data_IF_508302773295
#
_entry.id   IF_508302773295
#
_cell.length_a   1.000
_cell.length_b   1.000
_cell.length_c   1.000
_cell.angle_alpha   90.00
_cell.angle_beta   90.00
_cell.angle_gamma   90.00
#
_symmetry.space_group_name_H-M   'P 1'
#
loop_
_entity.id
_entity.type
_entity.pdbx_description
1 polymer ?
#
# COMPACT_ATOMS: atom_id res chain seq x y z
N UNK A 1 7.74 28.22 -12.28
CA UNK A 1 6.10 27.85 -11.67
C UNK A 1 6.51 28.13 -10.04
N UNK A 2 5.51 28.85 -9.50
CA UNK A 2 5.74 29.50 -7.85
C UNK A 2 5.81 27.56 -7.26
N UNK A 3 6.56 27.19 -6.18
CA UNK A 3 6.43 25.95 -5.61
C UNK A 3 4.85 25.50 -4.92
N UNK A 4 4.50 24.60 -5.31
CA UNK A 4 3.06 24.42 -5.06
C UNK A 4 1.56 24.67 -5.54
N UNK A 5 2.31 25.29 -7.26
CA UNK A 5 1.42 25.44 -8.21
C UNK A 5 1.12 24.22 -9.01
N UNK A 6 0.03 23.72 -8.96
CA UNK A 6 -0.52 22.76 -9.62
C UNK A 6 -1.49 22.79 -10.85
N UNK A 7 -1.22 22.42 -11.97
CA UNK A 7 -2.27 22.77 -12.84
C UNK A 7 -3.45 21.84 -12.74
N UNK A 8 -4.51 22.43 -12.82
CA UNK A 8 -5.65 21.95 -12.47
C UNK A 8 -6.31 20.51 -13.02
N UNK A 9 -5.49 20.37 -13.93
CA UNK A 9 -6.17 19.23 -14.70
C UNK A 9 -5.02 17.87 -13.82
N UNK A 10 -3.89 18.32 -13.44
CA UNK A 10 -3.10 17.41 -12.13
C UNK A 10 -3.81 17.31 -11.48
N UNK A 11 -4.55 18.16 -10.56
CA UNK A 11 -4.90 18.62 -9.24
C UNK A 11 -6.26 17.40 -9.93
N UNK A 12 -7.09 17.26 -9.94
CA UNK A 12 -8.24 16.38 -10.15
C UNK A 12 -7.50 15.06 -10.90
N UNK A 13 -6.80 14.79 -11.41
CA UNK A 13 -6.08 13.47 -11.65
C UNK A 13 -5.73 12.53 -10.17
N UNK A 14 -5.01 13.63 -9.35
CA UNK A 14 -4.85 13.03 -7.96
C UNK A 14 -5.73 12.91 -6.89
N UNK A 15 -6.95 14.05 -7.04
CA UNK A 15 -7.96 13.72 -6.41
C UNK A 15 -9.03 12.28 -6.67
N UNK A 16 -9.06 11.82 -8.35
CA UNK A 16 -9.47 11.09 -8.41
C UNK A 16 -8.70 9.39 -7.93
N UNK A 17 -7.66 9.45 -7.88
CA UNK A 17 -6.56 8.38 -8.05
C UNK A 17 -6.79 8.33 -5.85
N UNK A 18 -6.49 9.23 -5.27
CA UNK A 18 -6.61 9.34 -3.88
C UNK A 18 -7.96 8.39 -3.84
N UNK A 19 -9.27 8.65 -4.68
CA UNK A 19 -10.45 7.89 -3.81
C UNK A 19 -10.22 6.38 -4.54
N UNK A 20 -9.53 6.26 -5.54
CA UNK A 20 -9.49 5.10 -5.94
C UNK A 20 -8.48 4.14 -5.11
N UNK A 21 -7.47 4.65 -4.51
CA UNK A 21 -6.79 4.26 -3.43
C UNK A 21 -8.07 4.14 -2.04
N UNK A 22 -8.20 5.04 -1.91
CA UNK A 22 -9.09 4.74 -0.01
C UNK A 22 -9.78 3.89 0.19
N UNK A 23 -10.89 3.44 -0.76
CA UNK A 23 -11.66 2.23 -0.93
C UNK A 23 -10.98 1.12 -0.31
N UNK A 24 -10.05 0.90 -1.50
CA UNK A 24 -9.28 -0.24 -1.48
C UNK A 24 -8.38 -0.26 0.01
N UNK A 25 -7.93 0.93 0.30
CA UNK A 25 -7.35 0.56 1.66
C UNK A 25 -8.11 -0.15 2.67
N UNK A 26 -9.11 1.12 2.85
CA UNK A 26 -10.84 0.46 3.65
C UNK A 26 -10.52 -0.81 4.02
N UNK A 27 -11.13 -1.38 2.79
CA UNK A 27 -11.28 -2.57 2.59
C UNK A 27 -10.34 -4.16 3.13
N UNK A 28 -8.66 -3.35 2.89
CA UNK A 28 -7.99 -4.55 3.15
C UNK A 28 -7.02 -4.58 4.90
N UNK A 29 -7.74 -3.04 5.40
CA UNK A 29 -6.92 -2.98 6.43
C UNK A 29 -7.86 -2.96 7.46
N UNK A 30 -8.90 -2.58 7.49
CA UNK A 30 -10.33 -2.75 8.61
C UNK A 30 -9.96 -1.54 9.25
N UNK A 31 -11.18 -0.83 9.92
CA UNK A 31 -11.27 0.57 10.60
C UNK A 31 -11.26 -0.50 12.38
N UNK A 32 -10.53 0.69 12.94
CA UNK A 32 -10.65 0.89 14.69
C UNK A 32 -10.47 1.78 15.15
N UNK A 33 -11.85 2.77 15.90
CA UNK A 33 -11.48 4.16 16.56
C UNK A 33 -11.09 4.16 17.71
N UNK A 34 -11.15 2.77 18.20
CA UNK A 34 -9.89 2.36 19.60
C UNK A 34 -8.83 1.84 19.26
N UNK A 35 -7.90 2.14 20.29
CA UNK A 35 -6.40 1.37 19.99
C UNK A 35 -6.23 0.23 20.27
N UNK A 36 -5.76 -0.84 19.54
CA UNK A 36 -5.71 -2.01 19.21
C UNK A 36 -4.34 -2.20 19.66
N UNK A 37 -4.38 -3.31 20.58
CA UNK A 37 -2.55 -4.11 19.96
C UNK A 37 -2.32 -4.77 19.36
N UNK A 38 -0.75 -3.85 19.06
CA UNK A 38 0.04 -4.62 17.65
C UNK A 38 1.43 -5.14 17.71
N UNK A 39 1.95 -5.80 17.07
CA UNK A 39 3.27 -6.32 17.23
C UNK A 39 3.35 -5.34 18.65
N UNK A 40 4.34 -4.78 19.33
CA UNK A 40 4.85 -4.26 20.40
C UNK A 40 4.32 -3.35 20.78
N UNK A 41 3.12 -2.79 20.27
CA UNK A 41 2.44 -1.43 20.78
C UNK A 41 1.03 -1.33 20.43
N UNK A 42 0.53 -0.52 20.12
CA UNK A 42 -0.91 -0.06 19.66
C UNK A 42 -1.16 0.53 18.22
N UNK A 43 -1.94 0.02 17.65
CA UNK A 43 -2.56 0.85 16.11
C UNK A 43 -3.82 0.88 16.37
N UNK A 44 -4.05 2.04 15.89
CA UNK A 44 -5.79 2.92 15.84
C UNK A 44 -5.93 2.84 13.96
N UNK A 45 -7.30 3.60 13.87
CA UNK A 45 -8.04 3.50 12.41
C UNK A 45 -7.94 2.72 11.50
N UNK A 46 -7.24 2.83 10.34
CA UNK A 46 -6.75 2.05 9.47
C UNK A 46 -5.38 1.07 9.50
N UNK A 47 -4.79 1.02 10.65
CA UNK A 47 -3.85 0.64 10.98
C UNK A 47 -2.75 1.32 11.19
N UNK A 48 -2.86 2.26 11.73
CA UNK A 48 -1.36 3.29 11.90
C UNK A 48 -0.91 3.25 13.33
N UNK A 49 -0.16 2.89 13.31
CA UNK A 49 1.19 2.25 14.57
C UNK A 49 1.68 3.10 15.41
N UNK A 50 1.58 3.00 16.53
CA UNK A 50 2.25 4.68 17.58
C UNK A 50 1.09 4.94 18.10
N UNK A 51 -0.20 4.35 18.57
CA UNK A 51 -1.04 4.73 19.42
C UNK A 51 -0.99 4.23 20.49
N UNK A 52 -1.27 4.60 21.87
CA UNK A 52 -1.43 4.14 23.02
C UNK A 52 -2.43 3.85 23.50
N UNK A 53 -2.07 2.60 24.06
CA UNK A 53 -3.41 1.84 25.34
C UNK A 53 -4.31 3.02 25.57
N UNK A 54 -5.75 2.61 25.36
CA UNK A 54 -7.26 3.49 25.78
C UNK A 54 -7.04 4.60 24.58
N UNK A 55 -6.12 4.84 23.52
CA UNK A 55 -6.72 6.24 22.80
C UNK A 55 -7.61 5.66 21.93
N UNK A 56 -9.06 6.94 21.67
CA UNK A 56 -9.66 6.89 20.82
C UNK A 56 -9.10 7.97 19.69
N UNK A 57 -9.94 7.65 18.46
CA UNK A 57 -10.19 8.67 17.58
C UNK A 57 -11.66 8.98 17.04
N UNK A 58 -12.12 10.06 16.40
CA UNK A 58 -13.42 9.93 15.37
C UNK A 58 -13.27 9.25 13.94
N UNK A 59 -14.07 9.09 13.65
CA UNK A 59 -14.00 8.44 12.16
C UNK A 59 -13.32 9.67 11.35
N UNK A 60 -13.08 10.60 11.47
CA UNK A 60 -12.97 12.44 10.60
C UNK A 60 -11.48 11.67 10.64
N UNK A 61 -10.72 11.60 11.70
CA UNK A 61 -9.58 11.52 12.55
C UNK A 61 -9.03 10.44 11.84
N UNK A 62 -10.08 9.06 11.68
CA UNK A 62 -9.25 7.93 10.83
C UNK A 62 -9.16 8.35 9.30
N UNK A 63 -9.45 9.14 9.21
CA UNK A 63 -10.36 9.36 7.67
C UNK A 63 -8.41 10.44 7.04
N UNK A 64 -8.62 10.72 8.08
CA UNK A 64 -7.25 11.96 7.96
C UNK A 64 -6.01 11.43 8.09
N UNK A 65 -5.97 10.34 8.85
CA UNK A 65 -4.82 9.27 8.72
C UNK A 65 -4.25 8.97 7.96
N UNK A 66 -5.67 7.92 7.36
CA UNK A 66 -5.46 7.05 5.72
C UNK A 66 -5.02 8.09 5.20
N UNK A 67 -5.65 9.09 4.56
CA UNK A 67 -4.96 9.96 3.80
C UNK A 67 -3.65 10.04 3.62
N UNK A 68 -3.19 10.78 4.98
CA UNK A 68 -2.02 10.98 5.14
C UNK A 68 -1.23 9.83 4.86
N UNK A 69 -1.50 8.38 5.26
CA UNK A 69 -0.54 7.26 5.03
C UNK A 69 -0.42 6.92 3.79
N UNK A 70 -1.31 6.92 3.13
CA UNK A 70 -2.09 6.33 1.95
C UNK A 70 -0.96 7.54 1.22
N UNK A 71 -0.72 8.97 1.24
CA UNK A 71 -0.39 9.70 0.20
C UNK A 71 1.55 9.67 0.97
N UNK A 72 1.69 9.34 1.87
CA UNK A 72 3.07 9.26 1.86
C UNK A 72 3.80 7.79 1.38
N UNK A 73 3.31 6.71 1.16
CA UNK A 73 3.62 5.77 0.55
C UNK A 73 3.12 5.81 -0.94
N UNK A 74 2.85 6.58 -1.45
CA UNK A 74 2.06 6.90 -2.96
C UNK A 74 3.76 7.54 -3.14
N UNK A 75 4.28 8.58 -2.26
CA UNK A 75 5.35 9.61 -2.50
C UNK A 75 6.94 8.26 -2.64
N UNK A 76 6.51 7.52 -1.81
CA UNK A 76 7.40 6.64 -1.71
C UNK A 76 7.70 5.28 -3.00
N UNK A 77 6.38 5.59 -3.12
CA UNK A 77 6.32 4.29 -4.13
C UNK A 77 6.67 4.82 -5.41
N UNK A 78 6.56 5.93 -5.50
CA UNK A 78 7.03 6.63 -7.03
C UNK A 78 8.82 7.17 -6.55
N UNK A 79 9.27 7.02 -5.70
CA UNK A 79 10.72 7.23 -5.75
C UNK A 79 11.46 5.88 -5.58
N UNK A 80 10.51 4.85 -5.57
CA UNK A 80 11.50 3.29 -5.79
C UNK A 80 11.28 2.74 -6.80
N UNK A 81 9.78 3.29 -7.59
CA UNK A 81 9.29 3.14 -8.52
C UNK A 81 8.46 3.78 -9.87
N UNK A 82 9.76 4.63 -10.48
CA UNK A 82 9.57 5.48 -11.27
C UNK A 82 8.20 5.41 -12.05
N UNK A 83 7.98 4.25 -12.57
CA UNK A 83 6.72 4.11 -13.68
C UNK A 83 5.63 4.34 -12.45
N UNK A 84 5.34 3.93 -11.42
CA UNK A 84 4.06 3.42 -10.90
C UNK A 84 3.05 4.08 -11.21
N UNK A 85 2.77 5.72 -11.11
CA UNK A 85 1.64 6.49 -11.77
C UNK A 85 1.14 5.97 -12.76
N UNK A 86 2.13 5.19 -14.08
CA UNK A 86 1.68 5.13 -15.62
C UNK A 86 1.14 3.70 -15.09
N UNK A 87 1.06 2.82 -14.07
CA UNK A 87 0.42 1.58 -14.38
C UNK A 87 -0.51 1.26 -14.03
N UNK A 88 -1.62 0.25 -14.60
CA UNK A 88 -2.85 -0.17 -14.25
C UNK A 88 -3.08 0.13 -13.04
N UNK A 89 -4.48 0.58 -12.79
CA UNK A 89 -4.93 0.71 -11.64
C UNK A 89 -4.98 -0.63 -10.47
N UNK A 90 -5.42 -1.50 -11.04
CA UNK A 90 -4.97 -2.86 -10.11
C UNK A 90 -3.36 -2.88 -9.47
N UNK A 91 -2.83 -3.01 -10.34
CA UNK A 91 -1.36 -3.18 -10.30
C UNK A 91 -0.96 -1.68 -9.66
N UNK A 92 -1.43 -0.74 -9.75
CA UNK A 92 -1.01 0.66 -8.07
C UNK A 92 -2.46 -0.09 -7.17
N UNK A 93 -3.13 -0.23 -6.96
CA UNK A 93 -3.95 -0.56 -5.92
C UNK A 93 -3.23 -1.66 -5.16
N UNK A 94 -2.84 -2.94 -5.77
CA UNK A 94 -2.08 -3.66 -4.98
C UNK A 94 -0.86 -4.06 -4.53
N UNK A 95 -0.01 -2.76 -5.31
CA UNK A 95 1.26 -2.42 -4.97
C UNK A 95 1.39 -1.34 -3.65
N UNK A 96 0.01 -0.62 -3.62
CA UNK A 96 0.00 0.12 -2.39
C UNK A 96 -0.11 -0.34 -1.05
N UNK A 97 -0.92 -1.40 -1.35
CA UNK A 97 -1.74 -1.86 -0.32
C UNK A 97 -0.54 -3.14 -0.08
N UNK A 98 0.23 -3.41 -0.69
CA UNK A 98 1.52 -4.68 -0.28
C UNK A 98 1.90 -3.81 0.36
N UNK A 99 2.64 -1.83 0.57
CA UNK A 99 3.51 -1.17 0.51
C UNK A 99 3.02 -0.31 2.04
N UNK A 100 1.58 -0.61 2.08
CA UNK A 100 0.90 -0.65 3.49
C UNK A 100 1.56 -1.43 4.38
N UNK A 101 1.32 -3.01 4.20
CA UNK A 101 2.15 -3.74 5.25
C UNK A 101 3.32 -4.04 5.14
N UNK A 102 3.72 -3.57 4.38
CA UNK A 102 5.82 -3.86 4.26
C UNK A 102 6.47 -4.40 2.61
N UNK A 103 5.13 -5.58 2.73
CA UNK A 103 6.14 -6.73 1.96
C UNK A 103 6.20 -6.53 0.80
N UNK A 104 6.07 -5.15 0.01
CA UNK A 104 7.18 -4.80 -1.69
C UNK A 104 7.82 -4.18 -0.88
N UNK A 105 7.72 -3.21 0.45
CA UNK A 105 9.05 -2.52 0.60
C UNK A 105 9.84 -3.43 1.02
N UNK A 106 10.19 -4.21 1.62
CA UNK A 106 10.69 -5.52 1.89
C UNK A 106 11.10 -6.39 1.02
N UNK A 107 11.13 -5.70 -0.13
CA UNK A 107 11.60 -6.80 -1.43
C UNK A 107 12.36 -6.11 -2.59
N UNK A 108 12.96 -5.70 -2.06
CA UNK A 108 14.36 -5.16 -3.08
C UNK A 108 14.59 -5.61 -4.37
N UNK A 109 14.66 -6.54 -4.73
CA UNK A 109 14.85 -7.78 -5.43
C UNK A 109 13.56 -7.55 -6.52
N UNK A 110 12.41 -7.99 -6.01
CA UNK A 110 10.88 -7.35 -6.79
C UNK A 110 11.11 -5.96 -7.13
N UNK A 111 11.22 -4.98 -6.63
CA UNK A 111 11.60 -3.22 -7.06
C UNK A 111 12.43 -3.60 -7.97
N UNK A 112 13.41 -4.11 -8.18
CA UNK A 112 14.37 -4.00 -8.97
C UNK A 112 13.89 -4.71 -10.54
N UNK A 113 13.29 -5.80 -10.70
CA UNK A 113 12.89 -6.37 -11.38
C UNK A 113 11.92 -5.79 -11.69
N UNK A 114 10.43 -4.71 -11.55
CA UNK A 114 9.70 -4.35 -11.57
C UNK A 114 10.20 -3.26 -12.57
N UNK A 115 11.17 -2.17 -12.03
CA UNK A 115 11.97 -1.37 -12.63
C UNK A 115 12.79 -1.41 -13.75
N UNK A 116 13.26 -2.90 -14.05
CA UNK A 116 13.78 -3.54 -15.40
C UNK A 116 12.49 -3.96 -16.57
N UNK A 117 11.34 -3.88 -16.09
CA UNK A 117 10.48 -4.12 -16.95
C UNK A 117 10.10 -5.71 -16.83
N UNK A 118 10.64 -6.30 -16.14
CA UNK A 118 10.55 -7.89 -16.13
C UNK A 118 9.71 -8.58 -14.84
N UNK A 119 8.83 -7.84 -15.27
CA UNK A 119 7.24 -8.60 -14.51
C UNK A 119 7.06 -9.80 -14.06
N UNK A 120 7.34 -10.76 -15.16
CA UNK A 120 7.24 -11.92 -15.19
C UNK A 120 7.76 -12.74 -14.18
N UNK A 121 8.99 -12.22 -13.66
CA UNK A 121 10.12 -12.38 -12.77
C UNK A 121 9.59 -12.23 -11.43
N UNK A 122 9.61 -10.72 -11.09
CA UNK A 122 9.38 -9.77 -10.71
C UNK A 122 8.12 -10.53 -9.38
N UNK A 123 7.01 -11.00 -10.17
CA UNK A 123 5.92 -12.11 -9.71
C UNK A 123 6.25 -12.56 -8.49
N UNK A 124 7.07 -13.78 -9.39
CA UNK A 124 7.90 -14.94 -8.29
C UNK A 124 8.72 -14.56 -7.41
N UNK A 125 9.31 -13.63 -8.02
CA UNK A 125 10.50 -12.66 -6.44
C UNK A 125 9.73 -12.29 -5.44
N UNK A 126 8.60 -11.55 -5.61
CA UNK A 126 8.01 -11.38 -4.99
C UNK A 126 7.00 -12.27 -3.72
N UNK A 127 7.18 -13.03 -4.44
CA UNK A 127 6.21 -14.52 -3.24
C UNK A 127 7.81 -15.71 -2.94
N UNK A 128 8.50 -15.12 -2.98
CA UNK A 128 9.85 -15.81 -2.46
C UNK A 128 10.31 -15.12 -1.25
N UNK A 129 9.52 -15.60 -0.80
CA UNK A 129 9.80 -15.16 0.80
C UNK A 129 9.38 -15.99 2.02
N UNK A 130 9.61 -16.10 3.28
CA UNK A 130 9.54 -16.75 4.15
C UNK A 130 7.62 -16.86 4.81
N UNK A 131 7.53 -15.01 4.88
CA UNK A 131 6.53 -15.27 5.23
C UNK A 131 5.30 -16.14 4.33
N UNK A 132 5.18 -16.06 3.17
CA UNK A 132 4.14 -16.69 2.27
C UNK A 132 4.77 -17.85 2.41
N UNK A 133 5.85 -18.62 2.42
CA UNK A 133 6.05 -20.01 2.57
C UNK A 133 5.55 -20.17 4.21
N UNK A 134 5.69 -19.64 4.82
CA UNK A 134 5.33 -20.50 6.34
C UNK A 134 3.76 -20.73 6.24
N UNK A 135 3.59 -22.19 6.53
CA UNK A 135 2.14 -22.48 6.95
C UNK A 135 0.92 -21.73 7.85
N UNK A 136 2.20 -21.34 8.94
CA UNK A 136 1.16 -20.35 9.83
C UNK A 136 0.48 -19.02 9.42
N UNK A 137 0.94 -18.49 8.16
CA UNK A 137 0.79 -17.13 7.79
C UNK A 137 -0.93 -17.22 7.29
N UNK A 138 -1.41 -16.43 7.84
CA UNK A 138 -3.40 -16.22 7.79
C UNK A 138 -3.68 -16.57 6.26
N UNK A 139 -4.35 -17.31 5.43
CA UNK A 139 -4.51 -17.27 4.44
C UNK A 139 -5.12 -16.08 3.81
N UNK A 140 -5.39 -15.01 4.78
CA UNK A 140 -5.86 -13.86 3.53
C UNK A 140 -4.73 -12.82 3.76
N UNK A 141 -3.79 -13.13 4.49
CA UNK A 141 -2.59 -12.33 4.42
C UNK A 141 -1.76 -13.22 2.50
N UNK A 142 -1.73 -14.46 2.30
CA UNK A 142 -0.87 -14.93 1.46
C UNK A 142 -2.26 -14.76 0.35
N UNK A 143 -3.41 -14.49 0.60
CA UNK A 143 -4.10 -14.51 -1.06
C UNK A 143 -3.78 -13.16 -1.46
N UNK A 144 -3.88 -11.95 -0.22
CA UNK A 144 -3.16 -10.35 -0.77
C UNK A 144 -2.00 -10.21 -1.60
N UNK A 145 -0.94 -11.27 -0.58
CA UNK A 145 0.40 -11.62 -1.73
C UNK A 145 0.15 -12.05 -3.14
N UNK A 146 -0.84 -12.77 -3.19
CA UNK A 146 -1.29 -13.75 -4.65
C UNK A 146 -1.94 -12.38 -5.21
N UNK A 147 -2.27 -11.77 -5.15
CA UNK A 147 -3.25 -10.84 -5.46
C UNK A 147 -2.41 -9.88 -6.67
N UNK A 148 -1.65 -9.35 -5.12
CA UNK A 148 0.09 -8.28 -5.92
C UNK A 148 0.48 -8.77 -7.13
N UNK A 149 1.45 -10.65 -6.93
CA UNK A 149 1.94 -11.17 -7.63
C UNK A 149 1.46 -11.07 -9.07
N UNK A 150 -0.32 -11.80 -8.73
CA UNK A 150 -0.94 -11.65 -10.03
C UNK A 150 -0.70 -10.67 -11.16
N UNK A 151 -1.34 -9.13 -10.45
CA UNK A 151 -1.20 -8.07 -10.74
C UNK A 151 -0.12 -7.16 -11.51
N UNK A 152 1.26 -7.77 -10.78
CA UNK A 152 2.70 -7.45 -11.26
C UNK A 152 2.45 -8.51 -12.60
N UNK A 153 2.37 -9.74 -12.56
CA UNK A 153 2.48 -10.73 -13.80
C UNK A 153 1.86 -10.22 -14.67
N UNK A 154 0.40 -9.51 -14.58
CA UNK A 154 -0.16 -9.46 -16.05
C UNK A 154 0.19 -8.17 -16.20
N UNK A 155 1.21 -7.07 -16.18
CA UNK A 155 2.07 -5.90 -16.80
C UNK A 155 2.74 -6.15 -18.14
N UNK A 156 3.08 -7.59 -17.94
CA UNK A 156 3.83 -8.13 -18.94
C UNK A 156 3.38 -8.43 -20.27
#
# INVERSE_FOLDING_TARGET
MVAGDVPPSLLQKNLNRADDYRDFIKEKEGKRLTAYPDAEGFSIGYGRYGANEGDTITQEQADEYLEEDINKRVVALNENIPGFDNMPLEARQNMLGSWYRGSLSGSPKAIALINEGNYAKASKEFLDNDEYRDPETAPGIKKRMEATAKAIREMA
#
